data_IF_288545064859
#
_entry.id   IF_288545064859
#
_cell.length_a   1.000
_cell.length_b   1.000
_cell.length_c   1.000
_cell.angle_alpha   90.00
_cell.angle_beta   90.00
_cell.angle_gamma   90.00
#
_symmetry.space_group_name_H-M   'P 1'
#
loop_
_entity.id
_entity.type
_entity.pdbx_description
1 polymer ?
#
# COMPACT_ATOMS: atom_id res chain seq x y z
N UNK A 1 -16.77 -2.34 9.46
CA UNK A 1 -16.41 -2.59 8.60
C UNK A 1 -15.03 -2.16 8.53
N UNK A 2 -13.93 -3.30 8.55
CA UNK A 2 -12.37 -2.86 9.06
C UNK A 2 -12.25 -2.11 7.78
N UNK A 3 -10.60 -1.62 7.71
CA UNK A 3 -9.98 -0.93 7.13
C UNK A 3 -9.77 -1.45 5.39
N UNK A 4 -9.08 -3.36 5.99
CA UNK A 4 -8.88 -3.88 4.36
C UNK A 4 -10.24 -4.60 3.80
N UNK A 5 -11.17 -4.57 4.40
CA UNK A 5 -12.98 -4.72 3.75
C UNK A 5 -13.33 -3.61 2.83
N UNK A 6 -13.18 -1.85 3.22
CA UNK A 6 -13.23 -0.73 2.33
C UNK A 6 -12.03 -0.92 1.58
N UNK A 7 -10.80 -1.07 1.34
CA UNK A 7 -9.63 -1.00 0.71
C UNK A 7 -10.09 -1.83 -0.30
N UNK A 8 -10.60 -3.38 0.06
CA UNK A 8 -10.49 -4.26 -1.12
C UNK A 8 -12.08 -3.86 -2.10
N UNK A 9 -13.08 -3.27 -1.37
CA UNK A 9 -14.56 -2.83 -1.73
C UNK A 9 -14.11 -1.91 -3.07
N UNK A 10 -12.61 -0.81 -3.21
CA UNK A 10 -12.36 0.17 -3.60
C UNK A 10 -11.43 -0.44 -5.00
N UNK A 11 -10.44 -1.30 -4.67
CA UNK A 11 -9.64 -1.53 -5.60
C UNK A 11 -11.06 -2.93 -7.03
N UNK A 12 -11.90 -4.05 -5.83
CA UNK A 12 -12.96 -4.41 -6.87
C UNK A 12 -13.83 -3.10 -8.27
N UNK A 13 -14.17 -2.00 -7.30
CA UNK A 13 -14.33 -0.57 -8.44
C UNK A 13 -13.30 -1.01 -9.49
N UNK A 14 -12.01 -0.30 -8.79
CA UNK A 14 -11.14 -0.04 -9.79
C UNK A 14 -11.11 -0.82 -11.01
N UNK A 15 -11.05 -2.08 -10.86
CA UNK A 15 -10.87 -3.35 -11.53
C UNK A 15 -12.08 -3.37 -12.17
N UNK A 16 -13.03 -3.05 -12.24
CA UNK A 16 -14.85 -3.03 -12.84
C UNK A 16 -14.05 -1.96 -13.42
N UNK A 17 -13.66 -1.28 -13.87
CA UNK A 17 -13.51 0.32 -14.53
C UNK A 17 -13.21 0.16 -15.53
N UNK A 18 -13.32 0.82 -16.46
CA UNK A 18 -12.16 0.68 -17.76
C UNK A 18 -10.77 1.00 -17.41
N UNK A 19 -10.19 0.48 -18.55
CA UNK A 19 -8.80 0.87 -18.13
C UNK A 19 -8.19 2.33 -18.35
N UNK A 20 -9.06 2.70 -19.30
CA UNK A 20 -8.84 4.73 -19.11
C UNK A 20 -9.99 5.22 -18.74
N UNK A 21 -10.73 5.08 -17.63
CA UNK A 21 -11.15 5.69 -17.01
C UNK A 21 -10.98 6.32 -15.79
N UNK A 22 -11.17 8.04 -16.17
CA UNK A 22 -10.25 9.11 -15.28
C UNK A 22 -10.34 9.43 -13.73
N UNK A 23 -11.41 8.32 -13.26
CA UNK A 23 -12.08 8.42 -12.00
C UNK A 23 -11.40 7.15 -10.86
N UNK A 24 -10.48 6.45 -11.61
CA UNK A 24 -9.63 5.49 -11.10
C UNK A 24 -8.35 6.22 -10.15
N UNK A 25 -8.45 7.47 -10.69
CA UNK A 25 -7.48 8.59 -9.89
C UNK A 25 -7.92 8.51 -8.03
N UNK A 26 -8.99 8.70 -8.44
CA UNK A 26 -10.18 8.85 -7.09
C UNK A 26 -9.93 8.07 -5.85
N UNK A 27 -10.47 7.11 -7.04
CA UNK A 27 -10.12 6.24 -6.21
C UNK A 27 -9.05 5.61 -5.56
N UNK A 28 -7.90 5.65 -6.17
CA UNK A 28 -6.29 5.19 -5.08
C UNK A 28 -6.05 6.69 -4.39
N UNK A 29 -6.79 7.80 -4.86
CA UNK A 29 -6.66 8.83 -3.81
C UNK A 29 -7.33 8.48 -2.26
N UNK A 30 -8.45 7.79 -2.52
CA UNK A 30 -8.94 7.54 -1.13
C UNK A 30 -8.29 6.11 -0.36
N UNK A 31 -7.74 5.30 -1.17
CA UNK A 31 -6.90 4.18 -0.70
C UNK A 31 -5.89 4.76 0.17
N UNK A 32 -5.07 5.59 -0.54
CA UNK A 32 -4.03 6.63 -0.22
C UNK A 32 -4.58 6.82 1.15
N UNK A 33 -5.21 7.88 1.12
CA UNK A 33 -6.16 8.88 2.61
C UNK A 33 -6.50 7.68 3.59
N UNK A 34 -6.96 6.64 3.35
CA UNK A 34 -7.47 5.66 4.79
C UNK A 34 -6.33 4.86 4.87
N UNK A 35 -4.84 4.66 3.97
CA UNK A 35 -4.05 4.01 4.19
C UNK A 35 -3.71 5.13 5.62
N UNK A 36 -2.88 5.85 5.39
CA UNK A 36 -3.08 7.24 6.17
C UNK A 36 -2.90 7.65 7.24
N UNK A 37 -4.00 7.03 7.24
CA UNK A 37 -4.89 7.45 8.50
C UNK A 37 -4.38 6.60 10.09
N UNK A 38 -3.66 5.21 10.16
CA UNK A 38 -3.57 5.19 11.13
C UNK A 38 -2.31 3.59 10.48
N UNK A 39 -0.77 4.18 10.96
CA UNK A 39 0.10 3.43 10.43
C UNK A 39 -0.39 1.73 10.81
N UNK A 40 -0.91 0.95 12.36
CA UNK A 40 -1.17 -0.17 12.92
C UNK A 40 -1.79 -0.72 11.78
N UNK A 41 -3.01 -0.42 11.87
CA UNK A 41 -4.07 -0.18 10.79
C UNK A 41 -3.83 -0.70 9.53
N UNK A 42 -2.72 0.19 8.66
CA UNK A 42 -1.95 -0.16 7.55
C UNK A 42 -1.37 -1.22 7.31
N UNK A 43 0.02 -1.15 8.44
CA UNK A 43 0.51 -2.64 8.79
C UNK A 43 -0.22 -3.84 8.62
N UNK A 44 -1.14 -4.05 9.36
CA UNK A 44 -2.56 -4.73 9.24
C UNK A 44 -2.85 -5.11 7.75
N UNK A 45 -3.65 -4.68 7.36
CA UNK A 45 -3.85 -4.20 5.78
C UNK A 45 -2.39 -5.09 4.86
N UNK A 46 -1.34 -4.59 5.00
CA UNK A 46 -0.67 -5.11 4.19
C UNK A 46 -0.05 -6.61 4.25
N UNK A 47 0.28 -6.93 5.53
CA UNK A 47 0.58 -8.13 6.13
C UNK A 47 -1.10 -9.12 5.70
N UNK A 48 -2.00 -8.79 5.53
CA UNK A 48 -3.07 -9.72 5.35
C UNK A 48 -3.47 -10.26 3.61
N UNK A 49 -3.17 -8.70 2.97
CA UNK A 49 -3.42 -8.67 1.76
C UNK A 49 -2.54 -9.61 1.01
N UNK A 50 -3.11 -10.15 -0.34
CA UNK A 50 -3.02 -11.27 -1.18
C UNK A 50 -1.93 -10.39 -1.89
N UNK A 51 -0.88 -10.77 -2.65
CA UNK A 51 0.00 -10.23 -4.04
C UNK A 51 -0.47 -8.88 -4.92
N UNK A 52 -1.54 -9.55 -5.30
CA UNK A 52 -2.82 -9.17 -6.36
C UNK A 52 -3.56 -7.74 -5.84
N UNK A 53 -3.81 -7.21 -4.40
CA UNK A 53 -4.60 -6.45 -4.10
C UNK A 53 -3.03 -5.73 -3.80
N UNK A 54 -2.28 -6.19 -3.37
CA UNK A 54 -1.06 -5.48 -2.72
C UNK A 54 0.16 -4.00 -4.05
N UNK A 55 -0.25 -4.91 -5.28
CA UNK A 55 0.34 -4.10 -6.66
C UNK A 55 -0.34 -3.37 -6.87
N UNK A 56 -2.13 -2.91 -6.24
CA UNK A 56 -2.43 -1.73 -6.04
C UNK A 56 -2.16 -0.53 -5.40
N UNK A 57 -1.14 -1.02 -4.16
CA UNK A 57 -1.16 0.30 -3.22
C UNK A 57 0.54 -0.03 -2.82
N UNK A 58 1.40 -0.80 -3.45
CA UNK A 58 2.68 -0.62 -3.48
C UNK A 58 3.14 0.60 -4.18
N UNK A 59 2.75 1.43 -5.11
CA UNK A 59 3.18 3.03 -5.31
C UNK A 59 2.87 3.78 -4.24
N UNK A 60 2.04 3.56 -2.86
CA UNK A 60 2.23 4.40 -2.09
C UNK A 60 3.08 3.94 -0.88
N UNK A 61 3.78 2.65 -0.96
CA UNK A 61 5.03 2.69 0.48
C UNK A 61 5.90 3.84 0.20
N UNK A 62 6.52 4.36 -0.26
CA UNK A 62 7.26 5.21 -0.39
C UNK A 62 6.98 6.50 0.56
N UNK A 63 5.37 7.04 0.43
CA UNK A 63 5.08 8.44 0.95
C UNK A 63 4.35 8.06 2.34
N UNK A 64 3.84 6.08 2.23
CA UNK A 64 3.52 5.80 3.84
C UNK A 64 4.81 5.60 4.63
N UNK A 65 5.54 5.36 4.39
CA UNK A 65 7.03 5.28 4.82
C UNK A 65 7.89 7.07 5.74
N UNK A 66 7.53 7.72 4.03
CA UNK A 66 7.93 8.95 4.79
C UNK A 66 6.82 9.65 6.01
N UNK A 67 6.15 9.56 5.43
CA UNK A 67 4.82 9.83 6.45
C UNK A 67 4.46 9.81 7.84
N UNK A 68 4.59 8.30 8.14
CA UNK A 68 4.79 7.61 9.50
C UNK A 68 6.33 7.63 9.48
N UNK A 69 7.11 7.72 9.24
CA UNK A 69 8.63 7.69 10.04
C UNK A 69 8.39 6.52 10.88
N UNK A 70 7.82 5.47 10.95
CA UNK A 70 7.46 3.96 11.85
C UNK A 70 8.25 3.26 11.07
N UNK A 71 9.89 2.55 12.31
CA UNK A 71 10.08 1.31 11.99
C UNK A 71 9.95 0.16 11.63
N UNK A 72 8.43 0.26 12.91
CA UNK A 72 7.16 -1.52 12.73
C UNK A 72 7.11 -1.40 10.79
N UNK A 73 6.50 0.12 10.44
CA UNK A 73 5.92 -0.26 9.27
C UNK A 73 7.92 -0.68 7.99
N UNK A 74 8.67 0.03 8.29
CA UNK A 74 9.87 -0.71 7.37
C UNK A 74 10.26 -1.88 7.99
N UNK A 75 9.76 -2.35 8.94
CA UNK A 75 9.97 -3.65 9.23
C UNK A 75 8.92 -4.76 8.53
N UNK A 76 7.33 -4.17 8.23
CA UNK A 76 6.56 -4.86 7.46
C UNK A 76 6.73 -4.76 5.87
N UNK A 77 7.53 -4.04 5.32
CA UNK A 77 7.95 -4.19 4.38
C UNK A 77 9.10 -4.86 4.01
N UNK A 78 9.90 -5.03 5.12
CA UNK A 78 10.99 -6.21 4.84
C UNK A 78 10.54 -7.58 4.88
N UNK A 79 9.55 -7.76 5.81
CA UNK A 79 9.06 -9.03 5.87
C UNK A 79 8.18 -9.43 4.20
N UNK A 80 7.49 -7.94 3.74
CA UNK A 80 7.13 -7.87 2.47
C UNK A 80 7.99 -8.73 1.51
N UNK A 81 9.15 -8.31 1.13
CA UNK A 81 10.34 -8.72 0.46
C UNK A 81 10.58 -9.87 0.60
N UNK A 82 11.01 -10.20 2.13
CA UNK A 82 10.98 -12.03 1.61
C UNK A 82 9.96 -12.88 1.90
N UNK A 83 9.05 -12.02 1.81
CA UNK A 83 7.17 -13.21 1.24
C UNK A 83 7.60 -12.95 -0.40
N UNK A 84 7.77 -11.95 -1.00
CA UNK A 84 7.68 -12.09 -2.24
C UNK A 84 8.99 -11.60 -3.15
N UNK A 85 9.42 -12.34 -3.17
CA UNK A 85 11.11 -12.07 -3.62
C UNK A 85 10.98 -11.50 -4.96
N UNK A 86 11.63 -10.30 -5.55
CA UNK A 86 11.66 -9.78 -6.51
C UNK A 86 10.87 -9.70 -7.53
N UNK A 87 9.12 -9.41 -7.07
CA UNK A 87 7.88 -8.92 -7.39
C UNK A 87 7.62 -7.57 -6.92
N UNK A 88 8.05 -6.76 -5.77
CA UNK A 88 7.76 -5.74 -5.59
C UNK A 88 8.53 -5.10 -4.57
N UNK A 89 9.97 -5.47 -5.25
CA UNK A 89 11.22 -5.03 -4.40
C UNK A 89 11.27 -3.75 -4.64
N UNK A 90 11.38 -2.88 -6.11
CA UNK A 90 11.77 -1.50 -6.25
C UNK A 90 11.02 -0.77 -5.33
N UNK A 91 9.58 -0.64 -5.27
CA UNK A 91 8.46 -0.09 -4.51
C UNK A 91 8.65 -0.43 -2.93
N UNK A 92 9.29 -1.80 -2.55
CA UNK A 92 9.49 -2.08 -0.96
C UNK A 92 10.51 -1.30 -1.17
N UNK A 93 11.58 -1.50 -1.51
CA UNK A 93 13.00 -0.25 -1.43
C UNK A 93 12.80 1.16 -1.42
N UNK A 94 12.23 1.41 -2.39
CA UNK A 94 11.48 3.29 -1.86
C UNK A 94 11.05 3.30 -0.72
N UNK A 95 10.17 2.63 -0.43
CA UNK A 95 9.55 2.20 1.17
C UNK A 95 10.50 2.46 2.46
N UNK A 96 12.03 1.67 2.06
CA UNK A 96 12.32 1.85 3.19
C UNK A 96 13.25 3.05 3.25
N UNK A 97 13.86 3.11 1.97
CA UNK A 97 14.76 4.18 2.19
C UNK A 97 13.68 6.17 2.27
N UNK A 98 12.93 6.15 1.69
CA UNK A 98 11.79 6.72 2.19
C UNK A 98 11.81 7.34 4.12
N UNK A 99 11.90 6.46 4.97
CA UNK A 99 12.51 6.40 6.17
C UNK A 99 13.45 6.45 6.66
N UNK A 100 14.45 6.72 5.99
CA UNK A 100 16.03 7.33 6.32
C UNK A 100 16.37 8.44 6.04
N UNK A 101 15.58 8.99 4.86
CA UNK A 101 15.85 10.69 4.22
C UNK A 101 16.66 10.32 3.10
N UNK A 102 16.14 10.67 2.06
CA UNK A 102 17.32 11.63 1.36
C UNK A 102 16.86 13.05 1.25
#
# INVERSE_FOLDING_TARGET
>A
MKLEDKILEIINVIESKHLNDPTKSDDYDEITNLLLSDVNQTIHVIENLNLDNLEHISSDFEELSYKFQSKEFVECLKKLEEKYPKKMSPEIQKGIEAYYGD
#
